data_IF_086629741368
#
_entry.id   IF_086629741368
#
_cell.length_a   1.000
_cell.length_b   1.000
_cell.length_c   1.000
_cell.angle_alpha   90.00
_cell.angle_beta   90.00
_cell.angle_gamma   90.00
#
_symmetry.space_group_name_H-M   'P 1'
#
loop_
_entity.id
_entity.type
_entity.pdbx_description
1 polymer ?
#
# COMPACT_ATOMS: atom_id res chain seq x y z
N UNK A 1 -0.14 12.56 14.08
CA UNK A 1 0.43 11.56 13.00
C UNK A 1 -0.54 11.82 11.74
N UNK A 2 0.13 12.24 10.51
CA UNK A 2 -0.94 11.63 9.46
C UNK A 2 -0.47 10.41 8.95
N UNK A 3 -1.42 9.68 8.59
CA UNK A 3 -0.98 8.35 7.43
C UNK A 3 -1.34 8.56 6.76
N UNK A 4 -1.10 8.06 5.12
CA UNK A 4 -1.48 7.90 4.48
C UNK A 4 -1.39 6.30 3.74
N UNK A 5 -2.64 5.71 3.52
CA UNK A 5 -2.56 4.35 2.65
C UNK A 5 -2.92 4.13 1.42
N UNK A 6 -2.09 3.41 0.67
CA UNK A 6 -2.41 2.99 -0.75
C UNK A 6 -3.09 1.68 -1.10
N UNK A 7 -4.07 1.34 -1.10
CA UNK A 7 -4.76 0.17 -1.35
C UNK A 7 -5.53 -0.03 -2.27
N UNK A 8 -6.23 -1.36 -2.13
CA UNK A 8 -7.47 -1.91 -2.77
C UNK A 8 -8.52 -0.91 -3.08
N UNK A 9 -9.65 -0.85 -3.64
CA UNK A 9 -10.82 0.31 -3.29
C UNK A 9 -11.91 -0.40 -2.41
N UNK A 10 -12.16 0.10 -1.16
CA UNK A 10 -12.71 -0.15 0.39
C UNK A 10 -13.84 -1.07 -0.31
N UNK A 11 -14.46 -1.15 -1.79
CA UNK A 11 -15.88 -1.63 -1.72
C UNK A 11 -14.98 -3.18 -1.80
N UNK A 12 -13.75 -3.24 -2.11
CA UNK A 12 -13.07 -4.73 -2.62
C UNK A 12 -12.84 -5.42 -1.39
N UNK A 13 -12.51 -4.99 -0.40
CA UNK A 13 -11.53 -5.37 0.96
C UNK A 13 -12.82 -5.96 1.35
N UNK A 14 -11.76 -6.96 1.84
CA UNK A 14 -13.02 -8.01 2.94
C UNK A 14 -12.37 -7.79 4.22
N UNK A 15 -13.17 -7.35 5.31
CA UNK A 15 -12.77 -6.96 6.40
C UNK A 15 -12.30 -7.36 7.46
N UNK A 16 -13.30 -8.80 7.26
CA UNK A 16 -12.93 -9.80 8.44
C UNK A 16 -11.69 -10.57 8.38
N UNK A 17 -10.61 -10.22 9.11
CA UNK A 17 -9.21 -10.61 8.45
C UNK A 17 -8.62 -10.17 7.87
N UNK A 18 -8.48 -8.92 7.50
CA UNK A 18 -7.75 -8.04 7.09
C UNK A 18 -6.52 -7.06 7.46
N UNK A 19 -5.62 -7.64 7.38
CA UNK A 19 -4.57 -7.09 8.49
C UNK A 19 -4.31 -5.32 7.84
N UNK A 20 -4.65 -5.07 6.80
CA UNK A 20 -4.79 -3.63 6.67
C UNK A 20 -5.92 -3.12 7.01
N UNK A 21 -7.26 -3.79 7.08
CA UNK A 21 -8.11 -2.95 8.47
C UNK A 21 -7.47 -2.86 9.76
N UNK A 22 -7.05 -3.97 10.46
CA UNK A 22 -6.43 -3.91 11.81
C UNK A 22 -5.40 -2.80 11.72
N UNK A 23 -4.72 -2.34 10.99
CA UNK A 23 -3.48 -1.11 10.96
C UNK A 23 -4.50 0.12 11.39
N UNK A 24 -5.06 -0.09 10.47
CA UNK A 24 -6.00 1.39 10.40
C UNK A 24 -6.61 2.03 11.36
N UNK A 25 -7.18 0.89 11.91
CA UNK A 25 -8.55 0.33 13.56
C UNK A 25 -7.44 0.97 14.38
N UNK A 26 -5.76 0.43 14.15
CA UNK A 26 -5.40 0.85 15.31
C UNK A 26 -4.68 2.20 15.44
N UNK A 27 -4.31 2.59 14.04
CA UNK A 27 -3.56 3.90 14.06
C UNK A 27 -5.19 5.15 14.25
N UNK A 28 -6.39 4.87 14.18
CA UNK A 28 -7.03 5.79 14.44
C UNK A 28 -7.84 5.47 16.12
N UNK A 29 -7.47 4.32 17.25
CA UNK A 29 -7.66 4.46 18.53
C UNK A 29 -6.06 5.27 18.72
N UNK A 30 -4.94 5.53 18.07
CA UNK A 30 -4.17 6.53 18.44
C UNK A 30 -4.34 7.77 18.12
N UNK A 31 -5.63 8.19 17.80
CA UNK A 31 -5.66 9.15 17.48
C UNK A 31 -4.71 10.03 15.96
N UNK A 32 -4.57 9.11 15.29
CA UNK A 32 -3.91 9.64 14.26
C UNK A 32 -5.24 10.20 12.73
N UNK A 33 -4.64 10.28 12.10
CA UNK A 33 -5.80 10.99 11.34
C UNK A 33 -5.18 10.02 9.98
N UNK A 34 -6.51 9.42 9.43
CA UNK A 34 -5.72 8.14 8.15
C UNK A 34 -6.71 8.74 6.90
N UNK A 35 -5.70 9.18 5.85
CA UNK A 35 -6.15 9.20 4.43
C UNK A 35 -6.03 7.85 3.65
N UNK A 36 -6.61 7.89 2.50
CA UNK A 36 -6.65 6.28 1.65
C UNK A 36 -6.72 7.03 -0.02
N UNK A 37 -5.92 6.34 -0.23
CA UNK A 37 -6.25 6.52 -2.04
C UNK A 37 -5.75 5.40 -2.55
N UNK A 38 -6.24 4.85 -3.81
CA UNK A 38 -6.19 3.49 -4.98
C UNK A 38 -4.92 4.01 -5.92
N UNK A 39 -4.11 3.04 -6.05
CA UNK A 39 -2.79 3.20 -7.20
C UNK A 39 -3.01 3.68 -7.99
N UNK A 40 -4.18 3.94 -8.52
CA UNK A 40 -4.44 4.63 -10.20
C UNK A 40 -4.75 5.89 -9.67
N UNK A 41 -5.10 6.44 -8.23
CA UNK A 41 -4.79 7.96 -8.17
C UNK A 41 -3.97 8.46 -8.21
N UNK A 42 -2.70 8.10 -8.14
CA UNK A 42 -0.96 8.60 -8.43
C UNK A 42 -1.06 9.24 -9.71
N UNK A 43 -0.51 11.02 -9.36
CA UNK A 43 -0.28 11.47 -10.19
C UNK A 43 1.34 12.66 -9.80
N UNK A 44 2.21 12.31 -10.67
CA UNK A 44 3.88 13.09 -10.37
C UNK A 44 3.44 13.91 -11.34
N UNK A 45 3.52 15.40 -10.77
CA UNK A 45 3.93 16.48 -11.68
C UNK A 45 4.81 17.58 -10.79
N UNK A 46 6.04 17.95 -12.01
CA UNK A 46 6.94 18.40 -11.47
C UNK A 46 7.77 18.12 -10.73
N UNK A 47 7.60 16.82 -10.42
CA UNK A 47 9.17 16.27 -9.54
C UNK A 47 8.60 15.93 -7.58
N UNK A 48 6.81 16.58 -8.16
CA UNK A 48 6.08 16.42 -6.58
C UNK A 48 5.18 15.58 -6.65
N UNK A 49 4.74 14.16 -5.88
CA UNK A 49 3.93 13.35 -6.10
C UNK A 49 2.54 13.25 -5.36
N UNK A 50 1.48 13.47 -5.76
CA UNK A 50 0.19 13.46 -5.29
C UNK A 50 -0.72 12.29 -5.65
N UNK A 51 -2.09 12.14 -4.76
CA UNK A 51 -3.09 11.36 -5.23
C UNK A 51 -4.31 12.26 -4.64
N UNK A 52 -5.15 11.47 -5.35
CA UNK A 52 -6.41 12.33 -5.00
C UNK A 52 -6.94 10.99 -4.01
N UNK A 53 -6.92 11.67 -2.55
CA UNK A 53 -6.78 10.95 -1.65
C UNK A 53 -8.25 11.46 -0.69
N UNK A 54 -9.36 10.25 -0.14
CA UNK A 54 -10.69 10.49 0.67
C UNK A 54 -9.89 10.68 2.04
N UNK A 55 -10.65 11.29 3.02
CA UNK A 55 -10.04 10.98 4.75
C UNK A 55 -10.96 9.90 5.18
N UNK A 56 -10.69 8.82 5.60
CA UNK A 56 -11.45 7.31 6.15
C UNK A 56 -11.86 7.48 7.49
N UNK A 57 -13.09 6.92 7.89
CA UNK A 57 -13.16 6.29 9.24
C UNK A 57 -13.42 4.82 9.31
N UNK A 58 -12.80 4.48 10.31
CA UNK A 58 -12.33 2.77 10.48
C UNK A 58 -13.36 2.49 11.85
N UNK A 59 -14.22 1.72 11.74
CA UNK A 59 -15.42 0.69 12.30
C UNK A 59 -15.11 -0.41 12.87
N UNK A 60 -15.20 -0.38 13.99
CA UNK A 60 -15.72 -2.43 14.48
C UNK A 60 -16.03 -3.49 14.98
N UNK A 61 -17.54 -2.28 15.30
CA UNK A 61 -18.84 -2.50 15.35
C UNK A 61 -19.68 -1.58 14.30
N UNK A 62 -20.36 -2.13 13.16
CA UNK A 62 -19.92 -3.04 12.41
C UNK A 62 -18.41 -2.69 11.55
N UNK A 63 -17.83 -4.22 11.66
CA UNK A 63 -16.43 -3.81 10.82
C UNK A 63 -16.64 -3.01 9.09
N UNK A 64 -15.81 -2.26 8.90
CA UNK A 64 -16.42 -0.59 8.02
C UNK A 64 -15.51 0.37 8.17
N UNK A 65 -15.17 0.50 6.94
CA UNK A 65 -14.36 1.70 6.21
C UNK A 65 -15.29 2.55 5.41
N UNK A 66 -15.59 3.98 5.80
CA UNK A 66 -15.98 4.76 5.54
C UNK A 66 -15.69 6.37 4.88
N UNK A 67 -15.74 6.42 3.77
CA UNK A 67 -15.08 7.52 2.87
C UNK A 67 -15.83 8.97 4.03
N UNK A 68 -15.06 9.68 4.68
CA UNK A 68 -15.57 10.77 5.12
C UNK A 68 -15.79 11.70 4.54
N UNK A 69 -15.10 12.53 3.42
CA UNK A 69 -14.95 13.60 2.64
C UNK A 69 -14.69 13.28 1.06
N UNK A 70 -14.90 13.93 0.38
CA UNK A 70 -14.52 13.78 -1.07
C UNK A 70 -13.19 13.91 -1.41
N UNK A 71 -13.19 13.52 -2.59
CA UNK A 71 -11.48 13.29 -2.81
C UNK A 71 -10.86 14.49 -2.78
N UNK A 72 -9.52 14.59 -2.43
CA UNK A 72 -8.66 15.53 -2.60
C UNK A 72 -7.45 15.29 -3.00
N UNK A 73 -6.91 16.32 -3.89
CA UNK A 73 -5.56 16.12 -4.21
C UNK A 73 -4.47 16.80 -3.12
N UNK A 74 -3.95 15.63 -2.69
CA UNK A 74 -2.92 15.70 -1.69
C UNK A 74 -1.50 15.75 -2.10
N UNK A 75 -0.88 16.23 -1.42
CA UNK A 75 0.75 16.14 -1.81
C UNK A 75 1.30 14.91 -0.41
N UNK A 76 1.88 14.04 -1.20
CA UNK A 76 1.91 12.60 -0.40
C UNK A 76 3.18 12.67 0.44
N UNK A 77 4.38 13.98 0.03
CA UNK A 77 5.13 14.21 1.17
C UNK A 77 4.63 15.66 2.84
N UNK A 78 3.42 15.45 2.89
CA UNK A 78 2.49 16.05 3.48
C UNK A 78 2.18 14.97 4.88
N UNK A 79 2.43 13.63 4.80
CA UNK A 79 2.38 12.77 5.60
C UNK A 79 3.35 11.89 6.28
N UNK A 80 3.44 11.63 7.32
CA UNK A 80 4.26 11.31 8.17
C UNK A 80 4.74 9.81 7.83
N UNK A 81 3.79 8.87 7.37
CA UNK A 81 3.90 7.05 6.71
C UNK A 81 2.78 7.09 6.18
N UNK A 82 3.03 6.60 4.96
CA UNK A 82 2.98 5.91 3.87
C UNK A 82 2.78 4.56 3.61
N UNK A 83 1.12 4.06 4.22
CA UNK A 83 1.67 2.39 3.85
C UNK A 83 0.83 1.73 2.70
N UNK A 84 1.97 0.86 2.15
CA UNK A 84 1.82 0.28 0.38
C UNK A 84 1.30 -0.84 1.03
N UNK A 85 -0.22 -0.94 0.45
CA UNK A 85 -1.22 -2.02 0.95
C UNK A 85 -1.70 -2.40 0.15
N UNK A 86 -1.50 -2.40 -1.32
CA UNK A 86 -2.47 -2.78 -2.85
C UNK A 86 -2.05 -4.09 -2.06
N UNK A 87 -2.77 -4.54 -3.10
CA UNK A 87 -2.70 -6.19 -3.27
C UNK A 87 -2.24 -7.01 -5.00
N UNK A 88 -2.08 -7.90 -4.72
CA UNK A 88 -1.89 -8.20 -6.97
C UNK A 88 -3.33 -7.58 -7.30
N UNK A 89 -2.63 -8.04 -8.58
CA UNK A 89 -1.18 -9.03 -9.31
C UNK A 89 -0.32 -7.76 -9.23
N UNK A 90 0.82 -8.69 -9.40
CA UNK A 90 1.97 -7.87 -9.40
C UNK A 90 2.48 -7.71 -10.92
N UNK A 91 1.76 -6.48 -11.33
CA UNK A 91 1.91 -6.13 -12.95
C UNK A 91 2.74 -5.27 -13.31
N UNK A 92 2.69 -4.11 -14.26
CA UNK A 92 3.47 -3.04 -14.55
C UNK A 92 2.71 -2.05 -13.99
N UNK A 93 1.48 -2.36 -13.63
CA UNK A 93 0.85 -0.57 -12.79
C UNK A 93 0.97 -1.09 -11.61
N UNK A 94 1.31 -2.38 -10.90
CA UNK A 94 1.94 -2.70 -9.13
C UNK A 94 3.20 -1.65 -9.42
N UNK A 95 4.00 -2.36 -10.31
CA UNK A 95 5.54 -1.75 -10.46
C UNK A 95 5.67 -0.27 -10.67
N UNK A 96 5.04 0.72 -11.40
CA UNK A 96 4.56 1.82 -11.69
C UNK A 96 4.53 2.69 -10.23
N UNK A 97 3.61 2.47 -9.80
CA UNK A 97 3.37 2.65 -8.01
C UNK A 97 4.20 2.67 -7.15
N UNK A 98 4.66 1.88 -7.34
CA UNK A 98 5.72 1.21 -6.62
C UNK A 98 6.95 2.43 -6.59
N UNK A 99 7.46 2.50 -7.98
CA UNK A 99 8.76 3.69 -8.65
C UNK A 99 7.93 4.51 -8.69
N UNK A 100 6.88 5.21 -8.37
CA UNK A 100 5.96 6.72 -8.04
C UNK A 100 6.75 7.47 -6.62
N UNK A 101 6.52 5.74 -6.12
CA UNK A 101 6.65 5.60 -4.32
C UNK A 101 7.66 6.05 -3.94
N UNK A 102 8.82 5.60 -4.43
CA UNK A 102 10.34 5.27 -4.02
C UNK A 102 10.74 7.02 -4.47
N UNK A 103 10.42 7.81 -5.18
CA UNK A 103 10.92 8.91 -5.53
C UNK A 103 10.46 10.23 -3.84
N UNK A 104 9.68 9.26 -3.28
CA UNK A 104 9.45 10.14 -2.17
C UNK A 104 9.86 9.83 -0.52
N UNK A 105 10.55 8.57 -0.96
CA UNK A 105 11.29 7.52 0.35
C UNK A 105 12.07 8.10 1.40
N UNK A 106 13.07 9.45 0.55
CA UNK A 106 13.49 10.13 1.61
C UNK A 106 12.79 11.11 2.21
N UNK A 107 11.61 11.71 2.33
CA UNK A 107 10.54 12.68 2.76
C UNK A 107 9.28 12.03 3.63
N UNK A 108 9.04 10.76 3.33
CA UNK A 108 8.11 9.97 3.93
C UNK A 108 8.56 8.55 4.12
N UNK A 109 8.02 7.89 5.81
CA UNK A 109 8.17 6.77 5.63
C UNK A 109 7.20 5.61 5.01
N UNK A 110 7.57 5.16 3.91
CA UNK A 110 6.84 4.27 2.90
C UNK A 110 7.33 2.88 3.35
N UNK A 111 5.89 2.17 4.10
CA UNK A 111 6.19 0.73 4.19
C UNK A 111 5.06 0.14 3.44
N UNK A 112 5.42 -0.85 2.41
CA UNK A 112 6.41 -1.98 2.59
C UNK A 112 7.76 -0.87 1.74
N UNK A 113 8.89 -1.05 2.01
CA UNK A 113 9.71 -0.32 0.60
C UNK A 113 9.89 -0.40 -0.29
N UNK A 114 9.40 0.20 -1.06
CA UNK A 114 9.07 0.51 -2.55
C UNK A 114 10.25 -0.44 -3.37
N UNK A 115 10.94 0.41 -3.15
CA UNK A 115 12.40 -0.55 -3.79
C UNK A 115 12.55 -2.28 -3.65
N UNK A 116 12.44 -2.87 -2.40
CA UNK A 116 12.31 -3.97 -1.85
C UNK A 116 11.08 -4.65 -2.53
N UNK A 117 9.74 -4.28 -2.54
CA UNK A 117 9.05 -4.61 -3.00
C UNK A 117 8.56 -4.86 -4.75
N UNK A 118 9.91 -4.16 -5.06
CA UNK A 118 10.22 -4.10 -6.87
C UNK A 118 10.86 -5.45 -6.70
N UNK A 119 11.96 -5.34 -6.72
CA UNK A 119 13.38 -6.00 -6.72
C UNK A 119 13.25 -7.38 -5.78
N UNK A 120 12.38 -7.53 -4.91
CA UNK A 120 12.31 -8.72 -4.11
C UNK A 120 11.26 -9.92 -3.92
N UNK A 121 10.93 -9.91 -5.33
CA UNK A 121 10.24 -10.97 -6.26
C UNK A 121 9.79 -12.63 -5.08
N UNK A 122 8.60 -12.71 -4.34
CA UNK A 122 8.81 -13.93 -3.11
C UNK A 122 9.29 -14.82 -3.75
N UNK A 123 8.62 -15.55 -4.79
CA UNK A 123 8.74 -16.67 -5.36
C UNK A 123 10.39 -17.08 -6.01
N UNK A 124 10.75 -15.92 -6.08
CA UNK A 124 12.27 -16.37 -6.74
C UNK A 124 13.23 -15.77 -5.69
N UNK A 125 13.19 -14.39 -4.95
CA UNK A 125 14.17 -14.45 -3.80
C UNK A 125 14.21 -15.50 -2.68
N UNK A 126 13.32 -16.09 -2.28
CA UNK A 126 13.51 -16.87 -1.03
C UNK A 126 14.75 -17.99 -1.59
N UNK A 127 15.24 -18.47 -2.75
CA UNK A 127 15.58 -19.26 -3.61
C UNK A 127 17.30 -18.92 -3.08
N UNK A 128 17.26 -17.67 -2.43
CA UNK A 128 19.00 -17.24 -1.41
C UNK A 128 18.94 -18.26 -0.61
N UNK A 129 17.58 -18.73 0.28
CA UNK A 129 17.72 -19.37 1.05
C UNK A 129 17.21 -21.20 1.17
N UNK A 130 17.54 -21.61 0.20
CA UNK A 130 17.35 -22.91 -0.55
C UNK A 130 17.90 -24.04 0.86
N UNK A 131 18.24 -23.44 1.93
CA UNK A 131 18.48 -24.31 2.81
C UNK A 131 17.61 -25.12 4.31
N UNK A 132 16.52 -23.42 3.99
CA UNK A 132 15.24 -23.57 4.45
C UNK A 132 14.26 -24.29 3.71
N UNK A 133 14.24 -24.86 2.52
CA UNK A 133 12.92 -25.01 1.51
C UNK A 133 13.05 -26.43 1.33
N UNK A 134 11.74 -26.86 1.21
CA UNK A 134 11.82 -28.49 0.62
C UNK A 134 12.05 -28.20 -0.92
N UNK A 135 12.14 -29.16 -1.55
CA UNK A 135 12.94 -29.08 -2.89
C UNK A 135 11.48 -28.42 -3.98
N UNK A 136 11.90 -27.48 -4.69
CA UNK A 136 11.25 -26.63 -5.24
C UNK A 136 11.35 -26.47 -6.58
N UNK A 137 10.58 -26.57 -7.34
CA UNK A 137 10.98 -25.83 -8.67
C UNK A 137 9.89 -24.98 -8.96
N UNK A 138 11.06 -23.57 -10.00
CA UNK A 138 10.13 -22.53 -10.45
C UNK A 138 10.41 -22.89 -11.45
N UNK A 139 9.43 -22.71 -12.82
CA UNK A 139 9.68 -22.73 -13.89
C UNK A 139 8.58 -22.27 -14.93
N UNK A 140 8.83 -21.34 -15.87
CA UNK A 140 7.70 -20.88 -16.92
C UNK A 140 7.47 -21.73 -18.64
N UNK A 141 8.08 -23.14 -18.11
CA UNK A 141 7.45 -24.36 -18.98
C UNK A 141 6.56 -24.69 -18.56
N UNK A 142 5.26 -25.02 -19.14
CA UNK A 142 4.53 -25.73 -18.72
C UNK A 142 4.20 -26.98 -19.35
N UNK A 143 4.90 -27.38 -20.35
CA UNK A 143 4.76 -29.33 -21.10
C UNK A 143 5.79 -29.78 -19.78
#
# INVERSE_FOLDING_TARGET
>A
MKIIVQMDPIEKLNLSGDSTFALLNEAQNRGYKVDFYSPDMLTLDNNILYADAYEILVSTDPDEIKKISPAKRVKLEDYDILLMRQDPPFNMSYITAAHLLETIQNKVLVINNPFYVRNCPEKIFVNKYSQFMPPTLITRNIN
#
